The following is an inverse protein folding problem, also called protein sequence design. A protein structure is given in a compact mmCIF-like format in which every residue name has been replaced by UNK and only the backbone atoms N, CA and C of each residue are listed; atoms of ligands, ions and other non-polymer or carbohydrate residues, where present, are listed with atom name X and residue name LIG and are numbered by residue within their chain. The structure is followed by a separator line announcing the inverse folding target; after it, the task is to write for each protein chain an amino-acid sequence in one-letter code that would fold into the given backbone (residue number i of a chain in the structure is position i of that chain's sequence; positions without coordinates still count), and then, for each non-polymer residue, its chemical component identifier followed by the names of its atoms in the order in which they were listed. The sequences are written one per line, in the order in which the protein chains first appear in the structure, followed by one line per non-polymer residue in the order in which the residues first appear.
data_IF_399378112252
#
_entry.id   IF_399378112252
#
_cell.length_a   1.000
_cell.length_b   1.000
_cell.length_c   1.000
_cell.angle_alpha   90.00
_cell.angle_beta   90.00
_cell.angle_gamma   90.00
#
_symmetry.space_group_name_H-M   'P 1'
#
loop_
_entity.id
_entity.type
_entity.pdbx_description
1 polymer ?
#
# COMPACT_ATOMS: atom_id res chain seq x y z
N UNK A 1 -41.23 10.30 -2.92
CA UNK A 1 -40.61 9.37 -2.68
C UNK A 1 -39.53 8.49 -3.49
N UNK A 2 -40.68 7.74 -4.54
CA UNK A 2 -39.92 6.83 -5.04
C UNK A 2 -38.37 7.17 -5.77
N UNK A 3 -37.90 8.57 -6.51
CA UNK A 3 -36.80 8.15 -6.65
C UNK A 3 -35.40 8.20 -5.69
N UNK A 4 -36.07 9.15 -4.29
CA UNK A 4 -35.06 8.74 -3.53
C UNK A 4 -34.64 7.75 -3.02
N UNK A 5 -35.41 6.37 -2.87
CA UNK A 5 -35.19 5.24 -2.57
C UNK A 5 -34.38 4.70 -3.75
N UNK A 6 -34.78 4.88 -5.47
CA UNK A 6 -34.07 3.64 -6.04
C UNK A 6 -32.46 4.53 -6.28
N UNK A 7 -32.26 5.87 -5.46
CA UNK A 7 -30.78 6.15 -5.66
C UNK A 7 -30.09 5.36 -4.31
N UNK A 8 -30.89 5.21 -3.15
CA UNK A 8 -30.40 4.57 -2.47
C UNK A 8 -29.97 2.82 -2.70
N UNK A 9 -30.43 2.08 -3.65
CA UNK A 9 -30.23 1.00 -3.64
C UNK A 9 -29.60 1.13 -4.52
N UNK A 10 -29.55 2.09 -5.67
CA UNK A 10 -27.89 1.99 -6.47
C UNK A 10 -26.82 2.03 -5.50
N UNK A 11 -27.18 3.40 -4.80
CA UNK A 11 -25.85 3.63 -3.87
C UNK A 11 -25.34 2.52 -3.50
N UNK A 12 -26.16 1.46 -2.86
CA UNK A 12 -26.28 0.41 -1.27
C UNK A 12 -25.77 -0.86 -2.19
N UNK A 13 -25.97 -1.40 -3.45
CA UNK A 13 -25.69 -1.54 -4.65
C UNK A 13 -23.80 -1.55 -5.09
N UNK A 14 -23.69 -0.48 -5.12
CA UNK A 14 -21.90 -0.37 -5.21
C UNK A 14 -21.31 -0.41 -3.67
N UNK A 15 -22.06 0.24 -2.84
CA UNK A 15 -21.18 -0.42 -1.86
C UNK A 15 -20.87 -1.74 -1.15
N UNK A 16 -22.42 -2.80 -1.63
CA UNK A 16 -21.96 -3.95 -1.64
C UNK A 16 -20.80 -4.21 -2.62
N UNK A 17 -20.27 -4.30 -3.60
CA UNK A 17 -19.64 -4.38 -4.82
C UNK A 17 -18.29 -4.16 -4.35
N UNK A 18 -17.42 -2.95 -3.57
CA UNK A 18 -16.98 -2.08 -3.24
C UNK A 18 -16.47 -2.90 -1.92
N UNK A 19 -17.88 -3.75 -0.82
CA UNK A 19 -17.24 -4.48 0.19
C UNK A 19 -16.84 -5.93 0.13
N UNK A 20 -17.49 -6.19 -1.23
CA UNK A 20 -17.18 -7.69 -1.77
C UNK A 20 -15.54 -7.46 -2.08
N UNK A 21 -14.82 -6.61 -2.98
CA UNK A 21 -13.85 -6.49 -3.58
C UNK A 21 -12.80 -6.28 -2.66
N UNK A 22 -13.15 -5.35 -1.21
CA UNK A 22 -12.27 -5.40 -0.10
C UNK A 22 -11.95 -6.58 0.36
N UNK A 23 -13.01 -7.66 0.74
CA UNK A 23 -12.47 -8.76 1.30
C UNK A 23 -11.46 -9.48 0.26
N UNK A 24 -12.02 -9.83 -0.72
CA UNK A 24 -10.84 -10.13 -1.84
C UNK A 24 -9.32 -9.42 -1.48
N UNK A 25 -9.19 -8.30 -1.74
CA UNK A 25 -8.16 -7.28 -1.34
C UNK A 25 -7.54 -7.54 -0.10
N UNK A 26 -7.99 -7.91 0.68
CA UNK A 26 -7.68 -8.23 2.07
C UNK A 26 -7.12 -9.60 2.64
N UNK A 27 -7.52 -10.64 1.74
CA UNK A 27 -7.33 -11.77 1.54
C UNK A 27 -6.22 -12.12 0.77
N UNK A 28 -6.18 -11.24 -0.31
CA UNK A 28 -4.82 -11.23 -0.98
C UNK A 28 -3.48 -10.53 -0.31
N UNK A 29 -3.87 -9.40 0.07
CA UNK A 29 -2.66 -8.67 1.09
C UNK A 29 -2.25 -9.96 2.21
N UNK A 30 -3.09 -10.36 2.71
CA UNK A 30 -2.74 -11.75 4.04
C UNK A 30 -2.03 -12.80 3.19
N UNK A 31 -2.07 -13.05 1.82
CA UNK A 31 -1.26 -14.12 0.79
C UNK A 31 0.00 -13.32 0.70
N UNK A 32 -0.35 -12.20 0.38
CA UNK A 32 1.12 -11.63 -0.02
C UNK A 32 2.48 -11.56 1.06
N UNK A 33 1.86 -11.45 2.31
CA UNK A 33 2.40 -11.12 3.53
C UNK A 33 2.86 -12.58 3.79
N UNK A 34 2.67 -13.80 3.53
CA UNK A 34 2.88 -15.34 4.09
C UNK A 34 3.73 -15.48 2.88
N UNK A 35 3.54 -15.31 1.52
CA UNK A 35 4.55 -15.30 0.45
C UNK A 35 6.19 -14.47 0.81
N UNK A 36 5.94 -13.36 1.48
CA UNK A 36 6.77 -12.48 1.82
C UNK A 36 8.19 -13.37 2.98
N UNK A 37 7.14 -13.79 3.87
CA UNK A 37 7.79 -14.68 5.31
C UNK A 37 8.21 -15.78 4.31
N UNK A 38 7.69 -16.59 3.59
CA UNK A 38 7.71 -17.86 3.00
C UNK A 38 8.64 -17.92 2.13
N UNK A 39 9.19 -17.02 1.45
CA UNK A 39 10.16 -16.35 0.28
C UNK A 39 9.86 -17.08 -1.32
N UNK A 40 8.55 -17.25 -1.12
CA UNK A 40 7.77 -18.01 -2.21
C UNK A 40 7.25 -16.58 -3.41
N UNK A 41 8.79 -16.27 -4.21
CA UNK A 41 8.95 -15.09 -4.99
C UNK A 41 7.93 -14.84 -6.41
N UNK A 42 7.96 -16.04 -6.79
CA UNK A 42 6.72 -16.44 -8.55
C UNK A 42 5.76 -15.81 -7.93
N UNK A 43 5.10 -16.24 -6.34
CA UNK A 43 3.90 -16.36 -5.71
C UNK A 43 3.37 -14.86 -5.31
N UNK A 44 4.46 -14.14 -4.82
CA UNK A 44 4.58 -12.77 -4.54
C UNK A 44 4.08 -11.70 -5.57
N UNK A 45 5.23 -11.90 -7.17
CA UNK A 45 4.91 -11.15 -8.39
C UNK A 45 3.70 -11.44 -8.80
N UNK A 46 2.86 -12.55 -8.67
CA UNK A 46 1.65 -12.72 -9.30
C UNK A 46 0.34 -11.96 -7.87
N UNK A 47 1.16 -12.23 -6.90
CA UNK A 47 -0.57 -11.32 -5.98
C UNK A 47 -0.48 -10.32 -6.23
N UNK A 48 0.77 -9.23 -6.45
CA UNK A 48 0.90 -7.79 -6.58
C UNK A 48 0.16 -7.64 -7.77
N UNK A 49 0.36 -8.14 -8.83
CA UNK A 49 -0.27 -8.01 -10.30
C UNK A 49 -1.92 -8.02 -9.75
N UNK A 50 -1.98 -8.65 -9.02
CA UNK A 50 -3.39 -9.14 -8.62
C UNK A 50 -4.41 -7.73 -7.65
N UNK A 51 -3.58 -7.87 -6.58
CA UNK A 51 -3.50 -6.74 -6.06
C UNK A 51 -3.96 -5.03 -6.65
N UNK A 52 -2.85 -4.88 -7.82
CA UNK A 52 -3.07 -3.54 -8.90
C UNK A 52 -4.34 -3.17 -9.28
N UNK A 53 -4.84 -4.66 -10.20
CA UNK A 53 -5.60 -4.86 -10.57
C UNK A 53 -6.89 -4.58 -10.04
N UNK A 54 -6.97 -5.28 -8.79
CA UNK A 54 -8.50 -5.05 -7.98
C UNK A 54 -8.45 -3.67 -7.44
N UNK A 55 -6.99 -3.28 -6.94
CA UNK A 55 -7.43 -1.35 -6.89
C UNK A 55 -7.80 -0.82 -7.65
N UNK A 56 -7.37 -0.62 -9.12
CA UNK A 56 -8.17 -0.23 -10.39
C UNK A 56 -9.41 -0.05 -10.30
N UNK A 57 -9.68 -1.66 -10.23
CA UNK A 57 -11.35 -1.95 -10.54
C UNK A 57 -11.93 -0.79 -9.16
N UNK A 58 -11.27 -1.18 -7.70
CA UNK A 58 -12.08 -0.22 -6.47
C UNK A 58 -12.05 1.29 -6.82
N UNK A 59 -11.26 1.29 -7.33
CA UNK A 59 -11.71 2.76 -8.16
C UNK A 59 -12.37 3.11 -9.01
N UNK A 60 -12.65 2.48 -9.51
CA UNK A 60 -13.52 2.43 -10.91
C UNK A 60 -15.24 2.49 -9.94
N UNK A 61 -15.10 1.41 -9.09
CA UNK A 61 -15.91 1.63 -8.29
C UNK A 61 -16.57 2.91 -7.61
N UNK A 62 -15.48 2.93 -6.69
CA UNK A 62 -15.61 4.48 -6.37
C UNK A 62 -16.09 5.95 -6.57
N UNK A 63 -15.37 5.97 -7.76
CA UNK A 63 -15.96 6.92 -8.88
C UNK A 63 -17.40 6.81 -9.47
N UNK A 64 -17.52 5.36 -9.31
CA UNK A 64 -19.08 5.32 -9.84
C UNK A 64 -20.05 5.70 -8.69
N UNK A 65 -19.48 5.52 -7.54
CA UNK A 65 -20.40 5.60 -6.24
C UNK A 65 -20.61 7.51 -6.45
N UNK A 66 -19.14 7.71 -6.39
CA UNK A 66 -19.20 9.26 -6.04
C UNK A 66 -19.99 10.24 -7.82
N UNK A 67 -20.03 9.74 -8.61
CA UNK A 67 -20.49 10.21 -9.59
C UNK A 67 -22.74 10.01 -9.27
N UNK A 68 -22.97 9.01 -8.72
CA UNK A 68 -24.56 8.75 -8.28
C UNK A 68 -24.25 9.79 -7.34
N UNK A 69 -23.46 9.95 -6.85
CA UNK A 69 -23.71 10.56 -5.38
C UNK A 69 -24.06 12.21 -5.76
N UNK A 70 -22.93 12.89 -6.96
CA UNK A 70 -22.51 13.71 -6.98
C UNK A 70 -24.46 14.26 -7.64
N UNK A 71 -24.61 13.41 -8.84
CA UNK A 71 -25.94 13.49 -9.62
C UNK A 71 -27.47 13.20 -8.52
N UNK A 72 -27.16 13.12 -7.63
CA UNK A 72 -28.18 13.30 -6.44
C UNK A 72 -28.46 14.55 -5.70
N UNK A 73 -27.17 14.91 -5.17
CA UNK A 73 -27.43 16.14 -4.68
C UNK A 73 -26.55 17.10 -5.51
N UNK A 74 -26.00 17.57 -6.63
CA UNK A 74 -25.21 18.71 -7.02
C UNK A 74 -24.17 18.77 -6.38
N UNK A 75 -23.90 18.24 -5.41
CA UNK A 75 -22.66 18.71 -4.20
C UNK A 75 -21.30 17.16 -4.34
N UNK A 76 -20.14 17.77 -4.57
CA UNK A 76 -19.64 16.89 -4.45
C UNK A 76 -18.51 16.61 -2.83
N UNK A 77 -19.21 17.61 -2.06
CA UNK A 77 -18.91 17.48 -0.64
C UNK A 77 -19.87 16.75 0.37
N UNK A 78 -20.55 16.54 -0.11
CA UNK A 78 -21.61 15.69 0.50
C UNK A 78 -21.30 14.32 0.34
N UNK A 79 -21.62 13.56 1.10
CA UNK A 79 -20.72 12.22 1.94
C UNK A 79 -22.82 11.38 2.21
N UNK A 80 -22.25 10.05 2.51
CA UNK A 80 -23.11 9.10 2.80
C UNK A 80 -24.29 9.42 4.01
N UNK A 81 -22.90 9.91 4.94
CA UNK A 81 -23.80 10.26 6.25
C UNK A 81 -25.06 11.45 5.89
N UNK A 82 -24.41 12.31 5.35
CA UNK A 82 -25.10 14.13 5.25
C UNK A 82 -26.61 13.55 4.46
N UNK A 83 -26.42 12.49 3.41
CA UNK A 83 -27.50 12.28 2.60
C UNK A 83 -28.63 11.50 3.43
N UNK A 84 -28.11 10.68 3.83
CA UNK A 84 -29.41 9.46 4.74
C UNK A 84 -30.04 9.57 5.30
N UNK A 85 -30.35 11.11 5.46
CA UNK A 85 -31.99 11.34 6.07
C UNK A 85 -32.89 11.63 4.93
N UNK A 86 -32.26 12.01 3.73
CA UNK A 86 -33.44 12.08 2.41
C UNK A 86 -33.99 10.80 1.89
N UNK A 87 -33.62 9.43 2.97
CA UNK A 87 -34.34 8.22 2.36
C UNK A 87 -35.06 7.61 3.18
N UNK A 88 -35.83 6.44 3.20
CA UNK A 88 -36.57 5.78 4.08
C UNK A 88 -35.84 5.42 4.92
N UNK A 89 -36.70 5.06 5.79
CA UNK A 89 -36.03 4.12 7.14
C UNK A 89 -34.70 3.16 7.22
N UNK A 90 -35.72 2.33 6.33
CA UNK A 90 -35.36 1.04 5.87
C UNK A 90 -34.10 1.11 4.81
N UNK A 91 -34.17 1.78 3.93
CA UNK A 91 -33.04 2.40 2.65
C UNK A 91 -31.72 2.80 3.82
N UNK A 92 -32.04 3.46 4.76
CA UNK A 92 -31.42 4.61 5.43
C UNK A 92 -30.13 3.41 6.06
N UNK A 93 -31.31 2.65 6.93
CA UNK A 93 -30.15 2.08 7.98
C UNK A 93 -29.47 0.91 7.08
N UNK A 94 -29.69 -0.06 5.94
CA UNK A 94 -29.17 -0.58 5.42
C UNK A 94 -28.03 0.12 4.36
N UNK A 95 -28.22 0.95 4.13
CA UNK A 95 -27.44 2.11 3.32
C UNK A 95 -26.18 2.60 4.47
N UNK A 96 -26.22 2.95 5.40
CA UNK A 96 -25.24 3.14 6.82
C UNK A 96 -24.00 2.37 6.77
N UNK A 97 -24.75 0.76 7.00
CA UNK A 97 -24.36 -0.01 7.40
C UNK A 97 -23.31 -0.83 6.33
N UNK A 98 -23.89 -0.74 5.04
CA UNK A 98 -22.96 -0.99 4.29
C UNK A 98 -21.67 -0.53 3.82
N UNK A 99 -22.08 1.20 4.34
CA UNK A 99 -21.16 2.18 3.91
C UNK A 99 -19.76 1.88 5.23
N UNK A 100 -20.96 1.86 6.89
CA UNK A 100 -19.78 2.03 7.77
C UNK A 100 -18.83 0.45 7.72
N UNK A 101 -19.22 -0.21 6.86
CA UNK A 101 -18.30 -2.00 6.38
C UNK A 101 -17.25 -1.27 5.50
N UNK A 102 -17.76 -0.76 4.69
CA UNK A 102 -16.80 -0.44 3.89
C UNK A 102 -15.59 0.15 4.07
N UNK A 103 -16.15 1.68 4.99
CA UNK A 103 -15.01 2.12 5.50
C UNK A 103 -14.09 1.85 6.51
N UNK A 104 -14.84 0.30 7.65
CA UNK A 104 -13.71 -0.45 8.37
C UNK A 104 -12.69 -1.00 7.66
N UNK A 105 -13.56 -1.78 6.57
CA UNK A 105 -12.22 -2.88 5.52
C UNK A 105 -11.42 -1.73 5.15
N UNK A 106 -11.57 -1.00 4.59
CA UNK A 106 -10.56 0.54 4.16
C UNK A 106 -9.67 0.52 5.23
N UNK A 107 -9.86 0.60 6.12
CA UNK A 107 -9.27 1.46 7.44
C UNK A 107 -8.23 -0.46 7.56
N UNK A 108 -8.85 -1.73 8.22
CA UNK A 108 -7.79 -2.80 7.91
C UNK A 108 -6.89 -2.62 6.91
N UNK A 109 -7.31 -2.71 5.90
CA UNK A 109 -6.71 -2.76 4.71
C UNK A 109 -5.48 -1.39 4.31
N UNK A 110 -5.38 -0.72 4.64
CA UNK A 110 -4.73 0.48 5.31
C UNK A 110 -3.34 -0.21 5.88
N UNK A 111 -3.90 -0.52 7.07
CA UNK A 111 -3.08 -0.88 8.24
C UNK A 111 -2.19 -2.30 8.04
N UNK A 112 -2.62 -3.30 7.25
CA UNK A 112 -2.50 -4.29 7.25
C UNK A 112 -0.55 -3.75 5.85
N UNK A 113 -0.95 -2.90 4.82
CA UNK A 113 -0.62 -2.28 3.96
C UNK A 113 1.11 -1.91 4.67
N UNK A 114 0.97 -0.90 5.59
CA UNK A 114 1.33 -0.61 6.59
C UNK A 114 2.31 -1.82 7.22
N UNK A 115 1.55 -2.44 7.85
CA UNK A 115 2.04 -3.61 8.72
C UNK A 115 3.27 -4.09 7.46
N UNK A 116 2.96 -4.35 6.29
CA UNK A 116 3.73 -5.57 5.10
C UNK A 116 5.10 -4.29 4.91
N UNK A 117 4.86 -3.19 4.71
CA UNK A 117 6.03 -2.23 4.34
C UNK A 117 6.55 -1.73 5.51
N UNK A 118 6.56 -1.83 6.54
CA UNK A 118 7.17 -1.97 7.99
C UNK A 118 7.93 -3.38 7.81
N UNK A 119 7.56 -4.49 7.80
CA UNK A 119 8.78 -5.64 7.71
C UNK A 119 9.30 -5.63 6.76
N UNK A 120 9.15 -5.06 5.51
CA UNK A 120 10.16 -5.30 4.16
C UNK A 120 11.05 -4.20 4.84
N UNK A 121 10.66 -3.13 5.06
CA UNK A 121 11.69 -2.39 5.57
C UNK A 121 12.63 -2.66 7.19
N UNK A 122 12.31 -3.24 7.49
CA UNK A 122 13.10 -3.80 9.21
C UNK A 122 14.28 -4.98 8.39
N UNK A 123 13.26 -5.87 7.32
CA UNK A 123 13.88 -7.17 6.94
C UNK A 123 15.28 -6.66 5.74
N UNK A 124 15.10 -5.15 5.24
CA UNK A 124 16.07 -5.11 3.95
C UNK A 124 17.43 -4.17 5.14
N UNK A 125 16.95 -3.54 5.92
CA UNK A 125 17.58 -2.77 6.84
C UNK A 125 18.28 -3.89 7.87
N UNK A 126 17.86 -5.19 8.34
CA UNK A 126 18.39 -5.97 8.74
C UNK A 126 19.65 -6.73 8.15
N UNK A 127 19.44 -7.22 6.50
CA UNK A 127 20.05 -7.18 6.07
C UNK A 127 21.08 -6.35 5.32
N UNK A 128 21.22 -5.28 5.06
CA UNK A 128 22.26 -4.33 4.58
C UNK A 128 23.20 -4.26 6.06
N UNK A 129 22.69 -4.18 7.10
CA UNK A 129 23.54 -4.11 8.42
C UNK A 129 24.23 -5.36 8.46
N UNK A 130 23.57 -6.71 8.29
CA UNK A 130 24.54 -8.08 7.65
C UNK A 130 25.69 -7.47 6.91
N UNK A 131 25.42 -7.00 5.71
CA UNK A 131 26.39 -7.22 4.75
C UNK A 131 27.65 -6.10 5.16
N UNK A 132 27.01 -4.72 5.40
CA UNK A 132 27.96 -3.97 6.38
C UNK A 132 28.59 -4.54 7.17
N UNK A 133 28.74 -5.35 7.71
CA UNK A 133 29.81 -6.17 8.84
C UNK A 133 29.96 -7.32 8.71
N UNK A 134 29.60 -8.20 7.66
CA UNK A 134 30.20 -9.29 7.16
C UNK A 134 31.08 -9.38 5.65
N UNK A 135 30.73 -7.85 5.10
CA UNK A 135 31.84 -7.75 4.05
C UNK A 135 33.00 -6.68 5.00
N UNK A 136 34.21 -7.30 4.79
CA UNK A 136 35.02 -6.61 6.13
C UNK A 136 35.21 -5.62 4.66
N UNK A 137 34.99 -4.13 5.35
CA UNK A 137 35.90 -2.85 4.76
C UNK A 137 37.41 -3.68 4.04
N UNK A 138 37.66 -3.91 3.08
CA UNK A 138 38.98 -5.14 2.88
C UNK A 138 39.64 -3.83 2.28
N UNK A 139 39.79 -2.27 3.21
CA UNK A 139 41.25 -1.98 3.38
C UNK A 139 42.59 -2.88 3.40
N UNK A 140 43.07 -3.04 2.27
CA UNK A 140 44.35 -3.97 1.75
C UNK A 140 45.25 -3.39 2.68
N UNK A 141 45.15 -3.91 4.23
CA UNK A 141 46.22 -3.75 4.68
C UNK A 141 47.55 -3.99 4.52
N UNK A 142 48.35 -3.20 3.79
CA UNK A 142 49.83 -3.38 3.12
C UNK A 142 50.79 -4.04 4.35
N UNK A 143 51.08 -5.00 4.74
CA UNK A 143 52.29 -5.19 5.97
C UNK A 143 53.56 -4.83 5.56
N UNK A 144 54.53 -4.29 6.18
CA UNK A 144 56.24 -4.27 5.52
C UNK A 144 56.33 -5.53 5.92
N UNK A 145 57.84 -5.85 5.48
CA UNK A 145 58.45 -6.74 5.20
C UNK A 145 59.11 -7.25 6.92
N UNK A 146 58.77 -6.10 8.22
CA UNK A 146 58.64 -6.49 9.06
C UNK A 146 57.63 -6.40 10.45
N UNK A 147 56.30 -6.52 9.63
CA UNK A 147 54.94 -6.89 9.84
C UNK A 147 54.53 -5.60 10.49
N UNK A 148 54.60 -4.83 10.52
CA UNK A 148 54.11 -3.58 10.48
C UNK A 148 52.74 -2.91 9.91
N UNK A 149 51.77 -2.28 9.87
CA UNK A 149 50.54 -2.21 9.08
C UNK A 149 51.30 -0.69 8.36
N UNK A 150 51.03 -0.36 6.93
CA UNK A 150 51.35 0.73 6.66
C UNK A 150 50.23 1.47 5.88
N UNK A 151 50.09 2.28 6.61
CA UNK A 151 48.94 3.14 5.26
C UNK A 151 49.21 3.30 4.21
N UNK A 152 48.12 2.78 3.25
CA UNK A 152 48.61 3.49 1.65
C UNK A 152 48.21 4.99 1.54
N UNK A 153 49.05 5.99 1.34
CA UNK A 153 49.08 6.97 1.08
C UNK A 153 49.14 7.19 -0.41
N UNK A 154 48.02 7.92 -0.72
CA UNK A 154 47.35 8.02 -2.21
C UNK A 154 49.18 8.93 -2.44
N UNK A 155 49.90 8.34 -3.53
CA UNK A 155 51.01 9.27 -4.51
C UNK A 155 50.17 9.42 -5.48
N UNK A 156 49.64 11.11 -6.15
CA UNK A 156 50.04 12.00 -7.16
C UNK A 156 50.02 13.38 -6.78
N UNK A 157 50.88 14.12 -6.63
CA UNK A 157 50.59 15.58 -6.65
C UNK A 157 51.82 15.67 -7.89
N UNK A 158 51.39 15.75 -8.71
CA UNK A 158 52.77 16.58 -10.34
C UNK A 158 52.36 17.58 -10.10
N UNK A 159 53.07 18.46 -9.92
CA UNK A 159 53.20 20.08 -9.71
C UNK A 159 53.97 20.44 -10.89
N UNK A 160 53.52 20.71 -12.04
CA UNK A 160 53.84 21.47 -13.04
C UNK A 160 54.48 22.83 -12.95
N UNK A 161 55.47 23.30 -12.88
CA UNK A 161 56.22 24.13 -12.79
C UNK A 161 56.61 24.39 -14.47
N UNK A 162 55.98 25.83 -14.80
CA UNK A 162 56.49 26.07 -16.18
C UNK A 162 57.52 27.10 -16.17
N UNK A 163 58.61 27.37 -16.42
CA UNK A 163 59.28 28.62 -15.86
C UNK A 163 59.25 29.06 -17.85
#
# INVERSE_FOLDING_TARGET
MVKSDAVALRLNDLLCKENELLNVILTEQRLIRENVKTREWAQLDAGIYRIQKMAEEFKTLETQRLEVLYQFTGDESLDIYQISHMFSLDMRQTLLESFRLMRQKLSVSKIENNALSEYIRVTKDFLQGIFDNAVPQARNTVYSNTGKVIKAMPESLVLDQIM
#
